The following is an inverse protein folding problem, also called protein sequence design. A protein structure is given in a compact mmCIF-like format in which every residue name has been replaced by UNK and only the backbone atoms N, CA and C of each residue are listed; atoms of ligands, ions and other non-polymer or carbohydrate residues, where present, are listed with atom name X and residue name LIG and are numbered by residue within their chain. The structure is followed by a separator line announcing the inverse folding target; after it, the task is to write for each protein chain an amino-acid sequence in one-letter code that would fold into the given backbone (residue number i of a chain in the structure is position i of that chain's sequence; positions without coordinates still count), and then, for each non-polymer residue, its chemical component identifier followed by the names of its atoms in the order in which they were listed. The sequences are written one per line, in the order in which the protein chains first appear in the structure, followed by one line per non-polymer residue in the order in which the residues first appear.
data_IF_979307041217
#
_entry.id   IF_979307041217
#
_cell.length_a   1.000
_cell.length_b   1.000
_cell.length_c   1.000
_cell.angle_alpha   90.00
_cell.angle_beta   90.00
_cell.angle_gamma   90.00
#
_symmetry.space_group_name_H-M   'P 1'
#
loop_
_entity.id
_entity.type
_entity.pdbx_description
1 polymer ?
#
# COMPACT_ATOMS: atom_id res chain seq x y z
N UNK A 1 14.61 15.65 33.77
CA UNK A 1 16.09 14.76 33.71
C UNK A 1 15.53 13.16 33.99
N UNK A 2 15.06 12.62 34.53
CA UNK A 2 15.03 11.41 34.78
C UNK A 2 13.44 11.07 33.66
N UNK A 3 12.46 12.14 33.71
CA UNK A 3 11.66 11.56 32.23
C UNK A 3 12.04 11.69 31.16
N UNK A 4 12.84 12.63 30.96
CA UNK A 4 13.20 12.68 29.32
C UNK A 4 14.42 11.91 28.91
N UNK A 5 14.84 10.97 29.75
CA UNK A 5 15.98 10.45 29.28
C UNK A 5 14.88 8.49 28.96
N UNK A 6 13.82 8.43 29.10
CA UNK A 6 13.17 7.21 28.94
C UNK A 6 12.07 7.51 27.87
N UNK A 7 11.94 8.94 27.30
CA UNK A 7 11.44 8.48 26.06
C UNK A 7 11.93 8.66 24.98
N UNK A 8 13.33 8.83 24.75
CA UNK A 8 15.09 8.61 23.84
C UNK A 8 14.88 6.72 23.93
N UNK A 9 14.40 5.95 24.98
CA UNK A 9 14.75 4.46 25.02
C UNK A 9 13.40 3.72 23.45
N UNK A 10 12.30 4.71 24.05
CA UNK A 10 11.58 4.17 23.21
C UNK A 10 10.59 4.91 21.71
N UNK A 11 11.98 5.77 21.25
CA UNK A 11 11.33 6.25 20.28
C UNK A 11 11.27 5.00 19.06
N UNK A 12 9.90 5.99 18.42
CA UNK A 12 9.45 4.63 17.57
C UNK A 12 10.31 4.27 16.35
N UNK A 13 11.15 5.36 15.62
CA UNK A 13 12.51 4.88 14.87
C UNK A 13 13.38 3.72 14.91
N UNK A 14 13.58 3.69 16.50
CA UNK A 14 14.40 2.68 16.92
C UNK A 14 14.04 1.61 17.02
N UNK A 15 12.50 1.03 17.02
CA UNK A 15 11.76 -0.04 16.58
C UNK A 15 11.62 -0.66 14.77
N UNK A 16 11.14 0.68 14.47
CA UNK A 16 11.39 0.97 13.02
C UNK A 16 12.61 -0.16 12.02
N UNK A 17 14.07 0.98 12.73
CA UNK A 17 15.23 0.07 12.97
C UNK A 17 15.70 -1.37 12.95
N UNK A 18 15.54 -1.44 13.69
CA UNK A 18 15.60 -3.20 14.65
C UNK A 18 14.63 -3.92 13.52
N UNK A 19 13.28 -3.63 13.59
CA UNK A 19 12.16 -4.62 12.74
C UNK A 19 13.44 -4.31 11.30
N UNK A 20 13.59 -3.44 10.64
CA UNK A 20 13.53 -3.64 8.86
C UNK A 20 15.27 -4.20 8.72
N UNK A 21 16.08 -4.22 9.67
CA UNK A 21 17.44 -4.68 10.24
C UNK A 21 17.23 -6.05 10.24
N UNK A 22 16.46 -6.64 11.20
CA UNK A 22 15.98 -7.87 11.31
C UNK A 22 15.61 -8.98 10.10
N UNK A 23 14.18 -8.24 9.81
CA UNK A 23 14.10 -8.58 8.50
C UNK A 23 15.43 -8.71 7.00
N UNK A 24 16.29 -7.72 6.88
CA UNK A 24 17.35 -7.96 5.95
C UNK A 24 17.86 -8.73 6.25
N UNK A 25 18.52 -9.17 7.93
CA UNK A 25 19.31 -10.44 8.01
C UNK A 25 18.50 -11.73 8.15
N UNK A 26 17.10 -11.70 8.01
CA UNK A 26 16.33 -12.86 7.74
C UNK A 26 16.70 -13.31 6.32
N UNK A 27 16.11 -12.19 5.16
CA UNK A 27 16.34 -12.09 3.84
C UNK A 27 17.49 -13.25 3.74
N UNK A 28 18.63 -13.09 4.16
CA UNK A 28 20.08 -13.28 3.43
C UNK A 28 20.35 -14.97 4.08
N UNK A 29 19.68 -15.06 5.51
CA UNK A 29 19.89 -16.40 6.41
C UNK A 29 19.01 -17.37 6.22
N UNK A 30 17.95 -16.94 5.33
CA UNK A 30 16.75 -17.83 4.88
C UNK A 30 17.17 -18.93 3.95
N UNK A 31 18.54 -18.64 2.99
CA UNK A 31 19.39 -19.26 1.67
C UNK A 31 20.15 -20.09 2.80
N UNK A 32 20.23 -20.13 3.95
CA UNK A 32 20.94 -21.17 4.69
C UNK A 32 20.34 -22.18 5.73
N UNK A 33 18.68 -21.49 5.36
CA UNK A 33 17.54 -22.11 6.03
C UNK A 33 18.15 -22.05 7.84
N UNK A 34 18.42 -20.69 8.36
CA UNK A 34 18.75 -19.89 9.38
C UNK A 34 17.89 -18.95 9.76
N UNK A 35 17.23 -18.29 10.73
CA UNK A 35 16.51 -17.42 11.13
C UNK A 35 17.04 -16.50 12.78
N UNK A 36 16.67 -15.10 12.46
CA UNK A 36 16.85 -14.50 13.81
C UNK A 36 14.89 -14.00 14.13
N UNK A 37 14.97 -13.80 15.27
CA UNK A 37 13.57 -13.48 16.00
C UNK A 37 13.88 -11.93 16.86
N UNK A 38 15.11 -11.97 17.39
CA UNK A 38 15.43 -10.39 18.08
C UNK A 38 17.37 -10.41 17.92
N UNK A 39 17.48 -9.38 17.36
CA UNK A 39 18.67 -9.16 16.99
C UNK A 39 19.92 -8.57 18.02
N UNK A 40 19.02 -8.79 18.93
CA UNK A 40 19.61 -8.49 20.34
C UNK A 40 20.45 -9.63 21.08
N UNK A 41 19.79 -10.68 20.93
CA UNK A 41 20.14 -11.80 21.47
C UNK A 41 20.72 -13.33 20.28
N UNK A 42 20.33 -13.06 19.23
CA UNK A 42 20.06 -13.85 18.61
C UNK A 42 21.23 -13.86 17.60
N UNK A 43 22.62 -13.20 17.78
CA UNK A 43 23.62 -13.06 17.21
C UNK A 43 24.75 -13.06 18.34
N UNK A 44 23.97 -13.41 19.12
CA UNK A 44 25.30 -13.56 20.49
C UNK A 44 26.08 -14.54 20.65
N UNK A 45 26.05 -15.53 19.96
CA UNK A 45 26.50 -16.59 20.35
C UNK A 45 27.97 -16.74 18.90
N UNK A 46 27.33 -15.83 18.18
CA UNK A 46 28.63 -15.78 16.60
C UNK A 46 27.63 -16.37 15.80
N UNK A 47 27.18 -17.91 15.70
CA UNK A 47 26.97 -18.80 14.78
C UNK A 47 25.47 -18.02 13.13
N UNK A 48 25.17 -17.02 14.15
CA UNK A 48 24.11 -16.74 12.88
C UNK A 48 24.81 -14.94 12.36
N UNK A 49 25.36 -14.85 13.19
CA UNK A 49 26.33 -13.49 12.57
C UNK A 49 27.71 -13.84 11.18
N UNK A 50 28.06 -15.03 11.70
CA UNK A 50 29.15 -15.91 11.08
C UNK A 50 28.21 -16.05 9.66
N UNK A 51 27.25 -16.62 9.68
CA UNK A 51 26.38 -17.47 8.44
C UNK A 51 25.78 -16.37 7.81
N UNK A 52 25.83 -15.05 8.40
CA UNK A 52 25.25 -13.85 7.55
C UNK A 52 26.08 -13.57 6.74
N UNK A 53 27.61 -13.14 7.59
CA UNK A 53 28.73 -12.56 6.99
C UNK A 53 29.21 -14.15 5.28
N UNK A 54 28.87 -14.89 5.74
CA UNK A 54 29.27 -16.28 4.47
C UNK A 54 28.44 -16.19 3.47
N UNK A 55 27.04 -15.59 3.55
CA UNK A 55 26.46 -15.47 2.59
C UNK A 55 26.30 -14.31 2.30
N UNK A 56 26.49 -13.34 2.74
CA UNK A 56 26.77 -11.94 2.04
C UNK A 56 28.22 -11.78 1.42
N UNK A 57 29.26 -12.40 1.84
CA UNK A 57 30.82 -12.17 1.57
C UNK A 57 31.05 -13.38 0.06
N UNK A 58 30.04 -14.52 0.26
CA UNK A 58 30.31 -15.55 -0.92
C UNK A 58 31.37 -16.01 -0.75
N UNK A 59 32.17 -16.11 0.74
CA UNK A 59 33.14 -16.76 1.41
C UNK A 59 33.09 -17.42 2.59
N UNK A 60 33.84 -18.57 2.75
CA UNK A 60 33.76 -19.55 3.95
C UNK A 60 34.91 -18.73 5.64
N UNK A 61 34.11 -18.73 6.48
CA UNK A 61 35.11 -17.91 7.55
C UNK A 61 35.81 -19.49 7.96
N UNK A 62 36.53 -18.50 9.05
CA UNK A 62 38.10 -19.33 9.62
C UNK A 62 37.34 -20.55 10.43
N UNK A 63 37.53 -21.39 10.84
CA UNK A 63 36.95 -22.59 11.71
C UNK A 63 36.75 -21.99 13.24
N UNK A 64 35.53 -22.58 13.31
CA UNK A 64 34.95 -21.34 14.54
C UNK A 64 33.73 -22.74 15.31
N UNK A 65 33.64 -22.31 16.80
CA UNK A 65 32.62 -23.08 17.67
C UNK A 65 31.56 -22.98 16.99
N UNK A 66 31.28 -25.01 16.86
CA UNK A 66 29.91 -25.17 16.54
C UNK A 66 28.77 -25.08 18.03
N UNK A 67 29.16 -25.24 18.80
CA UNK A 67 28.53 -25.39 20.22
C UNK A 67 28.98 -24.05 21.25
N UNK A 68 28.33 -23.73 21.15
CA UNK A 68 28.57 -22.83 21.75
C UNK A 68 28.02 -22.21 23.49
N UNK A 69 28.83 -23.17 24.53
CA UNK A 69 27.56 -23.10 25.86
C UNK A 69 28.66 -22.11 26.93
N UNK A 70 29.79 -21.99 26.37
CA UNK A 70 30.60 -20.87 27.39
C UNK A 70 30.64 -19.06 26.68
N UNK A 71 30.95 -18.55 27.44
CA UNK A 71 30.84 -17.28 27.09
C UNK A 71 31.89 -16.55 26.22
N UNK A 72 33.86 -17.75 26.65
CA UNK A 72 34.48 -16.85 26.34
C UNK A 72 34.70 -18.19 24.72
N UNK A 73 33.73 -18.97 24.32
CA UNK A 73 33.27 -19.74 23.14
C UNK A 73 32.06 -18.43 21.93
N UNK A 74 31.54 -18.25 22.40
CA UNK A 74 30.40 -16.83 22.21
C UNK A 74 31.81 -16.08 21.58
N UNK A 75 32.79 -15.38 22.59
CA UNK A 75 33.93 -14.05 22.12
C UNK A 75 34.05 -14.67 20.87
N UNK A 76 35.01 -15.57 21.02
CA UNK A 76 35.55 -16.06 20.06
C UNK A 76 35.17 -16.18 18.61
N UNK A 77 33.87 -16.60 18.41
CA UNK A 77 33.12 -16.81 17.49
C UNK A 77 33.06 -15.43 17.02
N UNK A 78 32.43 -14.63 17.79
CA UNK A 78 32.01 -13.32 17.10
C UNK A 78 33.70 -12.55 16.69
N UNK A 79 34.79 -12.55 17.69
CA UNK A 79 35.66 -12.10 17.19
C UNK A 79 36.32 -12.26 15.78
N UNK A 80 36.40 -14.31 15.49
CA UNK A 80 36.22 -14.65 14.45
C UNK A 80 35.95 -13.44 12.85
N UNK A 81 34.11 -13.49 13.60
CA UNK A 81 33.40 -12.86 12.29
C UNK A 81 33.99 -11.10 12.33
N UNK A 82 34.29 -10.87 13.22
CA UNK A 82 34.62 -9.17 13.39
C UNK A 82 36.31 -8.89 12.31
N UNK A 83 37.24 -9.66 13.04
CA UNK A 83 38.33 -10.01 12.18
C UNK A 83 38.20 -9.99 10.54
N UNK A 84 37.70 -11.25 10.27
CA UNK A 84 37.11 -11.32 9.09
C UNK A 84 36.58 -10.11 8.32
N UNK A 85 35.59 -9.12 8.93
CA UNK A 85 35.20 -7.79 8.26
C UNK A 85 36.23 -7.34 7.61
N UNK A 86 37.08 -7.03 9.06
CA UNK A 86 38.55 -6.17 8.85
C UNK A 86 39.38 -6.72 8.18
N UNK A 87 39.25 -7.86 7.84
CA UNK A 87 40.25 -8.41 6.45
C UNK A 87 39.88 -7.92 5.10
N UNK A 88 38.58 -8.14 4.64
CA UNK A 88 38.01 -7.80 3.73
C UNK A 88 38.10 -6.05 3.41
N UNK A 89 38.38 -5.21 4.53
CA UNK A 89 38.58 -3.91 4.53
C UNK A 89 37.31 -3.09 4.94
N UNK A 90 36.03 -3.42 5.87
CA UNK A 90 35.24 -3.01 6.33
C UNK A 90 35.88 -2.81 7.27
N UNK A 91 35.44 -1.03 7.48
CA UNK A 91 35.95 -0.72 8.73
C UNK A 91 34.74 -0.81 9.75
N UNK A 92 35.21 -1.23 10.84
CA UNK A 92 34.55 -1.83 12.18
C UNK A 92 35.18 -0.61 12.68
N UNK A 93 34.07 0.69 13.48
CA UNK A 93 34.41 1.12 14.40
C UNK A 93 33.89 1.17 15.67
N UNK A 94 34.50 1.29 16.78
CA UNK A 94 34.27 1.09 18.47
C UNK A 94 33.05 0.02 18.26
N UNK A 95 32.94 -1.30 17.73
CA UNK A 95 32.87 -2.40 18.18
C UNK A 95 33.86 -3.59 18.20
N UNK A 96 33.51 -4.13 19.79
CA UNK A 96 34.45 -5.66 20.14
C UNK A 96 33.37 -6.60 20.78
N UNK A 97 33.90 -7.72 20.28
CA UNK A 97 33.16 -8.90 20.53
C UNK A 97 32.38 -9.11 22.19
N UNK A 98 32.92 -8.58 22.95
CA UNK A 98 31.78 -8.43 24.05
C UNK A 98 30.46 -8.05 23.90
N UNK A 99 30.36 -6.84 22.95
CA UNK A 99 29.47 -6.10 22.74
C UNK A 99 28.49 -6.74 21.80
N UNK A 100 28.70 -7.55 21.05
CA UNK A 100 27.32 -8.74 20.78
C UNK A 100 27.30 -9.58 21.51
N UNK A 101 27.82 -10.38 21.78
CA UNK A 101 27.64 -11.77 22.70
C UNK A 101 26.58 -10.79 23.90
N UNK A 102 27.15 -9.74 24.68
CA UNK A 102 26.16 -9.39 25.66
C UNK A 102 25.58 -8.65 25.55
N UNK A 103 25.22 -8.43 23.91
CA UNK A 103 23.62 -7.48 23.80
C UNK A 103 23.41 -6.45 23.63
N UNK A 104 24.64 -5.60 23.51
CA UNK A 104 24.44 -4.29 23.32
C UNK A 104 23.53 -3.60 21.59
N UNK A 105 22.53 -3.55 22.22
CA UNK A 105 21.45 -3.19 20.54
C UNK A 105 21.96 -2.53 19.83
N UNK A 106 22.74 -0.91 20.49
CA UNK A 106 22.84 0.12 19.90
C UNK A 106 24.16 -0.06 18.39
N UNK A 107 24.60 -0.87 19.40
CA UNK A 107 26.78 -1.39 18.67
C UNK A 107 25.97 -2.43 17.62
N UNK A 108 24.75 -3.30 17.94
CA UNK A 108 24.52 -4.25 17.18
C UNK A 108 23.96 -3.87 15.73
N UNK A 109 22.77 -2.96 15.99
CA UNK A 109 22.49 -2.16 15.25
C UNK A 109 23.39 -1.39 13.90
N UNK A 110 24.61 -0.68 14.71
CA UNK A 110 25.81 -0.01 13.98
C UNK A 110 26.40 -1.38 13.19
N UNK A 111 26.64 -2.31 13.69
CA UNK A 111 27.22 -3.68 12.92
C UNK A 111 26.98 -4.12 11.87
N UNK A 112 25.15 -4.04 11.83
CA UNK A 112 24.38 -4.68 10.89
C UNK A 112 24.22 -3.47 9.42
N UNK A 113 24.40 -1.70 10.07
CA UNK A 113 24.29 -1.13 9.33
C UNK A 113 25.30 -0.80 8.85
N UNK A 114 26.59 -1.48 9.18
CA UNK A 114 27.58 -1.49 8.37
C UNK A 114 27.59 -2.19 7.37
N UNK A 115 27.37 -3.86 7.36
CA UNK A 115 27.15 -4.69 6.80
C UNK A 115 26.20 -4.32 5.52
N UNK A 116 24.86 -3.69 5.85
CA UNK A 116 24.14 -3.34 4.70
C UNK A 116 24.55 -2.14 3.81
N UNK A 117 25.68 -1.15 4.54
CA UNK A 117 25.93 0.32 3.57
C UNK A 117 27.19 -0.29 2.93
N UNK A 118 27.30 -1.63 3.14
CA UNK A 118 28.85 -2.10 2.57
C UNK A 118 27.69 -3.11 1.31
N UNK A 119 27.40 -4.05 1.51
CA UNK A 119 26.92 -5.04 1.00
C UNK A 119 26.02 -4.98 -0.02
N UNK A 120 25.20 -4.14 0.28
CA UNK A 120 23.71 -3.74 -0.50
C UNK A 120 23.79 -2.26 -0.96
N UNK A 121 24.75 -1.19 -0.57
CA UNK A 121 24.72 -0.05 -1.50
C UNK A 121 26.36 0.52 -1.93
N UNK A 122 26.90 -0.06 -1.04
CA UNK A 122 28.67 0.15 -1.69
C UNK A 122 29.03 -0.82 -2.92
N UNK A 123 29.10 -1.76 -2.29
CA UNK A 123 29.39 -3.18 -3.16
C UNK A 123 28.88 -4.12 -4.56
N UNK A 124 27.48 -3.46 -4.78
CA UNK A 124 26.93 -3.98 -5.96
C UNK A 124 27.12 -2.87 -6.76
N UNK A 125 27.26 -3.61 -8.56
CA UNK A 125 27.08 -2.61 -9.83
C UNK A 125 26.03 -2.32 -9.68
N UNK A 126 25.40 -1.44 -10.38
CA UNK A 126 23.98 -0.86 -10.45
C UNK A 126 24.07 -0.60 -12.46
N UNK A 127 22.90 -0.55 -12.93
CA UNK A 127 22.73 -0.69 -14.27
C UNK A 127 23.11 0.99 -13.93
N UNK A 128 24.00 1.02 -15.44
CA UNK A 128 24.69 2.43 -15.51
C UNK A 128 25.99 3.06 -15.27
N UNK A 129 26.55 2.07 -14.08
CA UNK A 129 27.78 2.53 -13.40
C UNK A 129 28.46 1.83 -14.50
N UNK A 130 28.52 1.45 -15.58
CA UNK A 130 29.53 1.13 -16.60
C UNK A 130 30.47 1.89 -16.44
N UNK A 131 30.21 3.35 -16.94
CA UNK A 131 30.93 4.34 -17.23
C UNK A 131 31.70 4.82 -16.42
N UNK A 132 31.80 4.81 -14.80
CA UNK A 132 32.68 5.41 -14.12
C UNK A 132 32.45 4.31 -12.59
N UNK A 133 33.44 3.94 -12.16
CA UNK A 133 33.52 3.27 -11.23
C UNK A 133 32.84 4.36 -9.69
N UNK A 134 32.39 3.81 -8.57
CA UNK A 134 32.20 4.36 -7.88
C UNK A 134 33.39 5.22 -6.65
N UNK A 135 34.44 4.72 -6.91
CA UNK A 135 35.44 4.98 -6.33
C UNK A 135 36.11 6.59 -7.16
N UNK A 136 36.00 6.87 -8.03
CA UNK A 136 36.20 8.30 -9.26
C UNK A 136 34.81 9.30 -9.05
N UNK A 137 34.32 9.01 -8.72
CA UNK A 137 32.96 10.09 -8.63
C UNK A 137 32.95 10.59 -7.44
N UNK A 138 33.85 9.83 -6.49
CA UNK A 138 34.41 10.81 -5.37
C UNK A 138 32.72 10.79 -3.94
N UNK A 139 31.56 9.92 -4.65
CA UNK A 139 30.51 10.10 -3.97
C UNK A 139 30.43 9.04 -2.87
N UNK A 140 29.88 9.60 -1.69
CA UNK A 140 29.15 8.59 -0.95
C UNK A 140 28.10 7.54 -1.03
N UNK A 141 28.07 6.44 -0.37
CA UNK A 141 26.59 5.61 -1.05
C UNK A 141 25.87 6.09 -0.77
N UNK A 142 25.11 6.81 0.29
CA UNK A 142 24.13 7.51 0.28
C UNK A 142 23.74 8.59 -0.82
N UNK A 143 25.06 9.53 -1.05
CA UNK A 143 24.79 10.31 -2.78
C UNK A 143 24.29 9.68 -3.93
N UNK A 144 25.38 8.14 -4.38
CA UNK A 144 24.96 7.13 -5.50
C UNK A 144 23.58 7.11 -4.99
N UNK A 145 22.84 6.04 -4.18
CA UNK A 145 21.86 5.96 -4.26
C UNK A 145 20.91 7.16 -4.62
N UNK A 146 20.93 7.84 -3.78
CA UNK A 146 20.03 9.06 -4.07
C UNK A 146 20.08 9.50 -5.40
N UNK A 147 21.61 10.04 -6.24
CA UNK A 147 21.22 9.58 -7.79
C UNK A 147 20.70 8.54 -8.81
N UNK A 148 20.83 7.60 -8.24
CA UNK A 148 20.13 6.68 -9.05
C UNK A 148 18.91 6.96 -8.85
N UNK A 149 18.28 6.80 -7.52
CA UNK A 149 16.50 7.19 -7.65
C UNK A 149 16.20 8.72 -8.60
N UNK A 150 17.46 9.55 -8.20
CA UNK A 150 16.63 10.99 -8.86
C UNK A 150 16.82 10.50 -10.87
N UNK A 151 17.66 9.73 -11.29
CA UNK A 151 17.72 9.39 -12.51
C UNK A 151 16.17 8.39 -12.58
N UNK A 152 16.06 7.73 -12.00
CA UNK A 152 14.80 6.70 -11.93
C UNK A 152 13.66 7.47 -12.25
N UNK A 153 13.40 8.69 -11.10
CA UNK A 153 12.14 9.26 -11.02
C UNK A 153 12.59 11.18 -11.44
N UNK A 154 12.85 11.63 -12.40
CA UNK A 154 13.09 12.73 -12.42
C UNK A 154 12.31 13.71 -12.30
N UNK A 155 11.03 13.47 -12.30
CA UNK A 155 9.76 14.31 -12.19
C UNK A 155 9.80 14.75 -10.47
N UNK A 156 9.91 13.86 -9.55
CA UNK A 156 9.94 14.18 -8.56
C UNK A 156 11.62 14.71 -7.73
N UNK A 157 11.56 15.94 -6.81
CA UNK A 157 12.09 16.21 -6.08
C UNK A 157 12.58 15.66 -4.46
N UNK A 158 13.21 14.46 -4.64
CA UNK A 158 14.01 13.65 -3.68
C UNK A 158 15.46 13.99 -3.46
N UNK A 159 15.62 14.46 -1.96
CA UNK A 159 16.26 14.66 -1.01
C UNK A 159 16.74 14.13 -0.03
N UNK A 160 16.24 13.17 0.60
CA UNK A 160 16.25 12.12 1.82
C UNK A 160 15.99 11.15 1.84
N UNK A 161 16.05 10.40 2.67
CA UNK A 161 15.67 9.03 3.16
C UNK A 161 14.35 9.19 4.17
N UNK A 162 14.04 10.46 4.64
CA UNK A 162 12.85 10.35 5.72
C UNK A 162 11.92 10.92 5.06
N UNK A 163 11.38 12.24 5.21
CA UNK A 163 10.27 12.94 5.01
C UNK A 163 9.38 13.09 4.18
N UNK A 164 10.63 13.20 2.89
CA UNK A 164 10.38 13.14 1.31
C UNK A 164 9.29 11.98 0.88
N UNK A 165 9.43 10.30 1.41
CA UNK A 165 8.41 9.70 1.29
C UNK A 165 7.66 8.90 1.87
N UNK A 166 6.72 10.37 2.96
CA UNK A 166 5.95 9.77 4.04
C UNK A 166 4.71 10.40 3.41
N UNK A 167 3.99 10.37 2.00
CA UNK A 167 3.30 10.65 1.37
C UNK A 167 2.66 9.02 0.65
N UNK A 168 3.91 8.26 0.33
CA UNK A 168 3.87 7.00 -0.50
C UNK A 168 3.79 7.43 -1.52
N UNK A 169 3.69 9.00 -2.43
CA UNK A 169 3.83 8.83 -3.59
C UNK A 169 5.02 8.49 -4.34
N UNK A 170 6.35 8.62 -3.85
CA UNK A 170 7.39 8.54 -4.21
C UNK A 170 7.50 6.70 -4.50
N UNK A 171 7.78 6.15 -3.61
CA UNK A 171 7.57 4.75 -3.77
C UNK A 171 7.10 4.18 -4.90
N UNK A 172 5.71 4.73 -4.77
CA UNK A 172 4.66 3.98 -6.75
C UNK A 172 5.52 4.37 -7.38
N UNK A 173 5.92 6.23 -7.33
CA UNK A 173 6.15 6.51 -8.51
C UNK A 173 8.10 5.64 -9.14
N UNK A 174 8.14 5.24 -7.95
CA UNK A 174 9.96 4.53 -8.17
C UNK A 174 9.26 3.04 -8.80
N UNK A 175 8.24 2.01 -7.76
CA UNK A 175 8.35 1.27 -8.60
C UNK A 175 7.83 1.24 -10.67
N UNK A 176 6.62 2.11 -10.57
CA UNK A 176 6.74 2.60 -11.89
C UNK A 176 7.76 2.88 -12.64
N UNK A 177 8.66 3.85 -12.60
CA UNK A 177 9.54 3.94 -12.75
C UNK A 177 10.83 2.87 -13.13
N UNK A 178 10.29 1.66 -12.55
CA UNK A 178 11.26 0.60 -12.49
C UNK A 178 10.58 -0.92 -13.66
N UNK A 179 9.30 -0.91 -13.50
CA UNK A 179 8.18 -1.49 -14.53
C UNK A 179 7.13 -0.19 -14.96
N UNK A 180 6.78 -0.08 -15.66
CA UNK A 180 5.98 1.29 -16.15
C UNK A 180 4.77 0.26 -16.58
N UNK A 181 3.66 0.62 -16.18
CA UNK A 181 2.07 -0.09 -15.72
C UNK A 181 2.59 -0.64 -14.31
N UNK A 182 3.24 -0.86 -13.40
CA UNK A 182 2.63 -1.35 -12.06
C UNK A 182 1.94 -0.76 -11.52
N UNK A 183 2.53 1.20 -11.38
CA UNK A 183 1.14 1.89 -10.41
C UNK A 183 1.53 2.90 -11.30
N UNK A 184 0.94 2.84 -12.75
CA UNK A 184 0.84 4.03 -14.13
C UNK A 184 0.22 5.36 -13.43
N UNK A 185 -0.77 5.47 -12.31
CA UNK A 185 -1.77 6.44 -11.78
C UNK A 185 -1.40 6.91 -10.46
N UNK A 186 0.07 6.83 -10.15
CA UNK A 186 1.00 7.07 -9.18
C UNK A 186 0.91 8.88 -8.64
N UNK A 187 0.55 9.50 -9.87
CA UNK A 187 0.67 11.20 -9.97
C UNK A 187 -1.09 11.12 -9.34
N UNK A 188 -2.00 11.03 -9.46
CA UNK A 188 -2.98 10.68 -9.50
C UNK A 188 -3.25 10.88 -7.76
N UNK A 189 -2.15 10.09 -7.02
CA UNK A 189 -2.62 9.34 -5.76
C UNK A 189 -2.62 10.28 -4.63
N UNK A 190 -3.65 10.55 -3.88
CA UNK A 190 -4.15 11.62 -2.80
C UNK A 190 -2.62 11.25 -2.02
N UNK A 191 -1.93 12.49 -1.71
CA UNK A 191 -0.95 12.21 -0.54
C UNK A 191 -1.33 12.01 0.30
N UNK A 192 -2.54 12.29 0.77
CA UNK A 192 -3.31 12.21 2.63
C UNK A 192 -3.93 10.51 2.73
N UNK A 193 -3.56 9.75 1.63
CA UNK A 193 -3.61 8.11 1.99
C UNK A 193 -2.24 7.30 1.78
N UNK A 194 -1.48 8.33 3.04
CA UNK A 194 -0.05 7.47 2.11
C UNK A 194 0.23 6.55 2.65
N UNK A 195 -0.22 5.46 3.25
CA UNK A 195 -0.16 4.09 4.00
C UNK A 195 -1.01 3.44 2.90
N UNK A 196 -2.07 3.58 2.61
CA UNK A 196 -2.21 2.80 1.40
C UNK A 196 -1.68 2.80 0.03
N UNK A 197 -1.10 4.14 -0.72
CA UNK A 197 -0.45 4.44 -1.63
C UNK A 197 0.88 3.92 -1.70
N UNK A 198 1.55 3.28 -0.19
CA UNK A 198 2.63 2.72 0.29
C UNK A 198 2.94 1.06 -0.11
N UNK A 199 1.22 0.79 0.37
CA UNK A 199 0.85 -0.81 0.62
C UNK A 199 0.84 -1.08 -0.89
N UNK A 200 -0.04 -0.86 -1.62
CA UNK A 200 -0.02 -0.57 -3.12
C UNK A 200 1.29 -0.56 -3.88
N UNK A 201 2.21 0.19 -4.10
CA UNK A 201 3.18 0.44 -4.42
C UNK A 201 4.35 -1.15 -4.08
N UNK A 202 4.26 -0.71 -2.47
CA UNK A 202 5.25 -1.76 -2.24
C UNK A 202 4.64 -3.60 -2.37
N UNK A 203 3.44 -3.66 -2.31
CA UNK A 203 3.05 -4.73 -2.21
C UNK A 203 3.42 -5.48 -4.25
N UNK A 204 3.34 -4.69 -4.93
CA UNK A 204 3.78 -5.10 -6.38
C UNK A 204 5.38 -5.10 -7.03
N UNK A 205 5.70 -4.32 -5.92
CA UNK A 205 7.36 -4.30 -5.93
C UNK A 205 8.04 -5.37 -5.58
N UNK A 206 7.05 -6.57 -4.13
CA UNK A 206 7.77 -7.82 -3.76
C UNK A 206 7.29 -8.85 -5.03
N UNK A 207 5.53 -8.80 -5.07
CA UNK A 207 5.14 -9.45 -6.51
C UNK A 207 5.91 -9.58 -7.35
N UNK A 208 5.92 -8.40 -7.83
CA UNK A 208 6.62 -8.37 -9.95
C UNK A 208 7.96 -7.90 -9.79
N UNK A 209 8.81 -7.13 -8.42
CA UNK A 209 9.99 -6.85 -8.93
C UNK A 209 11.59 -7.48 -8.08
N UNK A 210 10.81 -8.84 -7.03
CA UNK A 210 11.56 -9.69 -6.07
C UNK A 210 12.20 -8.50 -5.38
N UNK A 211 11.28 -7.53 -5.02
CA UNK A 211 11.43 -6.14 -3.90
C UNK A 211 11.09 -6.39 -2.79
N UNK A 212 11.71 -7.09 -1.64
CA UNK A 212 10.92 -7.41 -0.10
C UNK A 212 10.74 -6.86 0.59
N UNK A 213 9.79 -6.69 1.01
CA UNK A 213 9.30 -5.45 2.68
C UNK A 213 9.57 -5.61 3.79
N UNK A 214 11.46 -4.94 3.53
CA UNK A 214 12.14 -5.11 4.72
C UNK A 214 11.57 -4.31 5.79
N UNK A 215 10.93 -3.20 5.51
CA UNK A 215 10.01 -1.87 5.83
C UNK A 215 8.78 -2.23 5.68
N UNK A 216 8.11 -1.99 6.85
CA UNK A 216 6.77 -2.25 5.97
C UNK A 216 6.12 -0.84 5.83
N UNK A 217 4.74 -1.33 4.97
CA UNK A 217 4.24 0.58 4.57
C UNK A 217 4.09 1.69 5.45
N UNK A 218 3.16 1.31 6.52
CA UNK A 218 3.21 2.03 8.20
C UNK A 218 4.33 2.82 8.48
N UNK A 219 5.67 1.76 8.29
CA UNK A 219 7.11 2.31 9.10
C UNK A 219 7.83 2.83 7.68
N UNK A 220 7.09 2.91 6.79
CA UNK A 220 7.89 3.84 5.29
C UNK A 220 7.20 4.80 5.47
N UNK A 221 6.17 5.02 5.65
CA UNK A 221 5.75 6.46 5.71
C UNK A 221 5.52 7.16 7.05
N UNK A 222 6.05 6.69 8.03
CA UNK A 222 6.13 7.24 9.55
C UNK A 222 7.06 8.39 9.37
N UNK A 223 6.32 9.56 9.99
CA UNK A 223 7.03 11.07 10.13
C UNK A 223 8.45 10.86 10.61
N UNK A 224 8.99 9.65 11.69
CA UNK A 224 10.02 9.83 12.32
C UNK A 224 10.79 8.67 11.96
N UNK A 225 10.79 7.70 10.66
CA UNK A 225 11.30 6.65 10.34
C UNK A 225 12.44 7.46 9.76
N UNK A 226 14.16 6.58 9.88
CA UNK A 226 15.19 6.93 10.08
C UNK A 226 16.01 6.48 8.83
N UNK A 227 16.43 7.49 7.92
CA UNK A 227 17.28 7.25 6.90
C UNK A 227 17.47 5.93 7.04
N UNK A 228 18.60 5.18 7.72
CA UNK A 228 19.17 3.59 7.62
C UNK A 228 18.37 2.97 7.08
N UNK A 229 17.00 2.79 7.60
CA UNK A 229 15.71 1.69 7.56
C UNK A 229 15.34 2.16 6.29
N UNK A 230 14.85 3.32 5.63
CA UNK A 230 14.78 3.88 4.03
C UNK A 230 15.90 3.47 2.97
N UNK A 231 16.99 3.35 3.26
CA UNK A 231 18.14 3.13 2.53
C UNK A 231 18.00 1.61 2.35
N UNK A 232 17.96 0.92 3.52
CA UNK A 232 17.93 -0.31 3.72
C UNK A 232 16.52 -1.25 2.63
N UNK A 233 15.63 -0.74 2.73
CA UNK A 233 14.35 -1.00 1.71
C UNK A 233 14.76 -0.75 0.36
N UNK A 234 15.29 0.46 -0.05
CA UNK A 234 15.47 1.30 -1.12
C UNK A 234 16.68 0.80 -2.06
N UNK A 235 17.77 0.30 -1.36
CA UNK A 235 18.65 -0.65 -1.92
C UNK A 235 18.74 -1.57 -2.94
N UNK A 236 17.21 -2.22 -2.91
CA UNK A 236 17.25 -3.39 -3.46
C UNK A 236 16.49 -3.11 -4.69
N UNK A 237 16.20 -1.98 -5.06
CA UNK A 237 15.25 -1.59 -6.54
C UNK A 237 16.39 -1.19 -7.70
N UNK A 238 17.83 -1.10 -7.26
CA UNK A 238 18.61 -0.81 -8.47
C UNK A 238 18.97 -2.43 -9.00
N UNK A 239 18.99 -3.61 -8.51
CA UNK A 239 19.23 -4.58 -9.06
C UNK A 239 17.46 -5.65 -9.64
N UNK A 240 16.26 -4.85 -8.97
CA UNK A 240 15.50 -5.36 -9.49
C UNK A 240 15.02 -5.72 -10.92
N UNK A 241 14.28 -6.95 -11.02
CA UNK A 241 13.62 -7.44 -12.05
C UNK A 241 12.10 -7.88 -12.61
N UNK A 242 11.69 -7.10 -13.48
CA UNK A 242 10.69 -7.42 -13.73
C UNK A 242 10.57 -9.14 -13.75
N UNK A 243 8.98 -9.63 -13.13
CA UNK A 243 9.28 -11.22 -13.55
C UNK A 243 7.74 -11.17 -14.95
N UNK A 244 7.90 -11.77 -15.43
CA UNK A 244 7.34 -12.47 -16.90
C UNK A 244 5.32 -12.38 -15.64
N UNK A 245 4.57 -12.26 -16.36
CA UNK A 245 3.22 -12.17 -16.49
C UNK A 245 2.85 -10.90 -15.44
N UNK A 246 3.34 -10.05 -15.33
CA UNK A 246 3.46 -8.70 -14.30
C UNK A 246 2.28 -8.36 -14.97
N UNK A 247 0.97 -7.46 -14.10
CA UNK A 247 -0.32 -7.12 -14.54
C UNK A 247 -0.06 -5.63 -14.90
N UNK A 248 0.53 -5.26 -16.25
CA UNK A 248 1.27 -3.80 -16.52
C UNK A 248 -0.29 -3.64 -16.79
N UNK A 249 -0.46 -2.06 -16.17
CA UNK A 249 -1.78 -1.35 -16.83
C UNK A 249 -1.33 -0.05 -18.07
N UNK A 250 -1.88 0.26 -18.31
CA UNK A 250 -1.51 1.63 -19.75
C UNK A 250 -1.79 2.69 -18.57
N UNK A 251 -0.73 3.51 -18.84
CA UNK A 251 -1.06 4.84 -18.14
C UNK A 251 -2.51 5.55 -18.01
N UNK A 252 -2.50 6.08 -16.81
CA UNK A 252 -3.85 6.42 -16.40
C UNK A 252 -3.73 7.72 -17.20
N UNK A 253 -4.61 8.22 -18.65
CA UNK A 253 -4.68 9.65 -18.53
C UNK A 253 -5.37 10.49 -17.69
N UNK A 254 -5.00 11.61 -17.30
CA UNK A 254 -5.79 12.43 -16.31
C UNK A 254 -7.41 12.99 -16.55
N UNK A 255 -7.45 12.77 -17.91
CA UNK A 255 -8.50 13.17 -18.84
C UNK A 255 -9.61 11.48 -18.61
N UNK A 256 -8.93 10.56 -18.49
CA UNK A 256 -9.69 8.97 -19.03
C UNK A 256 -10.53 8.79 -18.10
N UNK A 257 -11.81 9.12 -17.52
CA UNK A 257 -12.70 8.33 -16.88
C UNK A 257 -12.29 7.34 -16.55
N UNK A 258 -12.08 6.58 -15.00
CA UNK A 258 -12.42 5.41 -15.62
C UNK A 258 -13.19 4.47 -15.61
N UNK A 259 -13.84 3.90 -16.32
CA UNK A 259 -15.38 2.97 -16.61
C UNK A 259 -15.31 2.27 -15.90
N UNK A 260 -16.11 2.34 -14.43
CA UNK A 260 -16.55 1.15 -13.88
C UNK A 260 -17.27 0.61 -15.05
N UNK A 261 -17.02 -0.63 -15.27
CA UNK A 261 -17.90 -1.67 -15.53
C UNK A 261 -18.89 -2.36 -14.37
N UNK A 262 -20.26 -1.97 -14.65
CA UNK A 262 -20.96 -2.79 -13.41
C UNK A 262 -20.93 -3.93 -13.23
N UNK A 263 -20.24 -5.25 -12.80
CA UNK A 263 -20.80 -6.34 -12.28
C UNK A 263 -21.84 -6.72 -12.47
N UNK A 264 -22.32 -6.88 -13.64
CA UNK A 264 -23.98 -7.63 -13.88
C UNK A 264 -23.04 -9.13 -12.99
N UNK A 265 -24.05 -9.30 -12.15
CA UNK A 265 -23.95 -11.17 -11.57
C UNK A 265 -24.38 -11.64 -12.80
N UNK A 266 -23.68 -12.93 -13.36
CA UNK A 266 -23.92 -13.67 -14.59
C UNK A 266 -24.91 -14.39 -13.55
N UNK A 267 -26.42 -14.12 -14.35
CA UNK A 267 -27.25 -15.51 -14.15
C UNK A 267 -27.31 -16.15 -15.37
N UNK A 268 -27.05 -17.95 -14.35
CA UNK A 268 -26.79 -19.18 -15.95
C UNK A 268 -28.14 -19.43 -16.05
N UNK A 269 -28.54 -19.62 -17.31
CA UNK A 269 -29.79 -19.73 -17.97
C UNK A 269 -30.52 -21.31 -17.53
N UNK A 270 -31.16 -21.27 -16.27
CA UNK A 270 -32.03 -22.53 -15.98
C UNK A 270 -32.07 -23.32 -17.10
N UNK A 271 -32.41 -25.12 -17.28
CA UNK A 271 -32.47 -25.37 -18.22
C UNK A 271 -34.36 -25.83 -18.64
N UNK A 272 -34.72 -25.34 -19.62
CA UNK A 272 -35.81 -25.48 -20.06
C UNK A 272 -36.60 -27.00 -19.90
N UNK A 273 -37.51 -27.16 -19.31
CA UNK A 273 -37.89 -28.73 -19.59
C UNK A 273 -39.56 -28.64 -20.18
N UNK A 274 -39.47 -29.36 -21.39
CA UNK A 274 -40.58 -29.27 -21.68
C UNK A 274 -41.89 -29.46 -21.77
N UNK A 275 -43.26 -28.74 -22.13
CA UNK A 275 -44.31 -28.99 -21.90
C UNK A 275 -45.46 -29.50 -22.04
N UNK A 276 -46.33 -30.17 -21.11
CA UNK A 276 -47.02 -31.49 -21.25
C UNK A 276 -48.49 -30.69 -21.39
N UNK A 277 -49.77 -30.23 -22.10
CA UNK A 277 -50.65 -30.10 -21.94
C UNK A 277 -51.54 -30.83 -21.17
N UNK A 278 -52.60 -30.18 -20.23
CA UNK A 278 -53.85 -30.30 -20.22
C UNK A 278 -54.53 -29.65 -19.33
N UNK A 279 -55.86 -29.09 -19.31
CA UNK A 279 -56.91 -28.91 -20.05
C UNK A 279 -57.04 -27.27 -19.32
N UNK A 280 -58.09 -26.58 -20.28
CA UNK A 280 -59.20 -25.36 -19.56
C UNK A 280 -59.79 -24.91 -18.65
N UNK A 281 -59.86 -24.62 -17.02
CA UNK A 281 -60.70 -24.53 -16.32
C UNK A 281 -60.64 -22.77 -15.95
N UNK A 282 -61.88 -22.02 -15.87
CA UNK A 282 -62.14 -20.84 -15.63
C UNK A 282 -61.94 -21.04 -14.07
N UNK A 283 -61.95 -19.30 -13.67
CA UNK A 283 -62.05 -19.29 -12.30
C UNK A 283 -62.80 -19.18 -11.59
N UNK A 284 -62.62 -19.22 -9.84
CA UNK A 284 -63.50 -19.02 -8.72
C UNK A 284 -62.84 -18.23 -7.67
N UNK A 285 -63.40 -17.20 -6.72
CA UNK A 285 -62.23 -16.24 -5.91
C UNK A 285 -62.37 -16.90 -4.69
N UNK A 286 -60.87 -16.08 -4.01
CA UNK A 286 -61.16 -17.06 -2.89
C UNK A 286 -61.20 -15.93 -1.53
N UNK A 287 -62.18 -16.22 -0.60
CA UNK A 287 -62.26 -15.10 0.53
C UNK A 287 -61.56 -15.03 1.53
N UNK A 288 -61.21 -14.24 2.63
CA UNK A 288 -60.66 -13.84 3.67
C UNK A 288 -60.69 -14.46 4.84
N UNK A 289 -59.82 -14.54 5.58
CA UNK A 289 -60.11 -13.80 6.91
C UNK A 289 -58.96 -14.43 8.02
N UNK A 290 -58.52 -13.48 9.60
CA UNK A 290 -57.26 -13.19 9.94
C UNK A 290 -57.21 -13.68 11.41
N UNK A 291 -55.40 -13.50 11.52
CA UNK A 291 -54.29 -13.23 12.40
C UNK A 291 -53.05 -14.04 12.26
N UNK A 292 -52.68 -13.47 12.63
CA UNK A 292 -50.95 -13.45 13.31
C UNK A 292 -49.98 -14.48 13.15
N UNK A 293 -48.93 -14.60 13.01
CA UNK A 293 -47.56 -13.51 13.03
C UNK A 293 -46.42 -14.14 12.02
N UNK A 294 -45.38 -13.48 11.75
CA UNK A 294 -44.59 -13.73 11.17
C UNK A 294 -43.05 -12.68 12.21
N UNK A 295 -42.24 -13.11 12.83
CA UNK A 295 -40.97 -12.72 13.87
C UNK A 295 -40.10 -11.91 12.85
N UNK A 296 -39.83 -10.97 13.84
CA UNK A 296 -38.50 -9.83 13.28
C UNK A 296 -37.68 -10.46 13.59
N UNK A 297 -36.64 -9.49 12.55
CA UNK A 297 -35.28 -9.94 13.10
C UNK A 297 -34.50 -8.93 14.21
N UNK A 298 -33.53 -9.13 14.70
CA UNK A 298 -32.90 -8.25 15.39
C UNK A 298 -32.20 -6.88 15.48
N UNK A 299 -32.43 -6.07 15.53
CA UNK A 299 -31.20 -4.72 15.85
C UNK A 299 -31.04 -4.38 17.46
N UNK A 300 -29.77 -3.89 17.07
CA UNK A 300 -28.75 -3.67 17.98
C UNK A 300 -29.16 -2.00 18.80
N UNK A 301 -28.86 -2.22 19.95
CA UNK A 301 -29.49 -0.57 20.57
C UNK A 301 -27.85 0.14 20.67
N UNK A 302 -28.28 2.02 19.70
CA UNK A 302 -27.74 2.97 19.58
C UNK A 302 -26.76 3.00 18.36
N UNK A 303 -28.14 2.75 17.39
CA UNK A 303 -28.12 3.50 16.19
C UNK A 303 -29.72 4.28 15.54
N UNK A 304 -29.23 5.37 15.39
CA UNK A 304 -30.23 6.88 15.17
C UNK A 304 -30.14 6.14 13.44
N UNK A 305 -31.38 5.75 12.65
CA UNK A 305 -31.85 5.57 11.30
C UNK A 305 -32.78 7.05 10.91
N UNK A 306 -31.98 7.57 10.04
CA UNK A 306 -32.55 8.65 9.55
C UNK A 306 -33.49 8.38 8.06
N UNK A 307 -35.01 8.72 8.11
CA UNK A 307 -35.51 7.79 6.86
C UNK A 307 -34.81 8.72 5.89
N UNK A 308 -35.27 8.21 4.68
CA UNK A 308 -34.95 8.15 3.85
C UNK A 308 -36.24 9.55 2.68
N UNK A 309 -35.86 10.97 2.00
CA UNK A 309 -36.18 11.76 2.02
C UNK A 309 -37.75 11.40 1.15
N UNK A 310 -39.11 12.18 0.62
CA UNK A 310 -40.11 11.71 0.16
C UNK A 310 -40.46 13.08 -0.52
N UNK A 311 -40.61 12.61 -1.96
CA UNK A 311 -41.43 13.83 -2.74
C UNK A 311 -42.01 13.40 -3.41
N UNK A 312 -43.48 14.34 -4.18
CA UNK A 312 -44.64 14.19 -4.64
C UNK A 312 -44.36 13.21 -5.61
N UNK A 313 -45.58 12.37 -5.60
CA UNK A 313 -45.37 11.50 -6.95
C UNK A 313 -44.79 9.83 -6.50
N UNK A 314 -44.59 9.47 -5.20
CA UNK A 314 -43.71 8.38 -4.40
C UNK A 314 -44.49 8.09 -3.94
N UNK A 315 -45.31 6.67 -3.56
CA UNK A 315 -45.87 5.98 -2.79
C UNK A 315 -45.29 5.47 -1.12
N UNK A 316 -44.68 5.86 -0.83
CA UNK A 316 -44.13 5.06 0.56
C UNK A 316 -45.34 4.81 1.28
N UNK A 317 -44.53 3.24 1.41
CA UNK A 317 -45.50 2.27 2.62
C UNK A 317 -44.74 2.79 3.94
N UNK A 318 -45.86 2.77 4.83
CA UNK A 318 -45.46 3.18 6.49
C UNK A 318 -44.93 2.03 6.87
N UNK A 319 -43.93 2.53 8.02
CA UNK A 319 -43.51 1.73 8.97
C UNK A 319 -44.42 1.46 9.66
N UNK A 320 -44.36 0.34 10.97
CA UNK A 320 -44.86 -0.09 11.62
C UNK A 320 -44.46 0.30 13.34
N UNK A 321 -45.67 1.38 14.02
CA UNK A 321 -45.28 2.22 14.90
C UNK A 321 -45.96 1.33 15.89
N UNK A 322 -44.62 0.79 17.10
CA UNK A 322 -45.01 0.18 18.36
C UNK A 322 -45.50 1.35 19.74
N UNK A 323 -46.06 0.40 20.50
CA UNK A 323 -46.64 1.24 21.62
C UNK A 323 -45.65 1.97 22.33
N UNK A 324 -45.55 3.29 22.89
CA UNK A 324 -44.69 3.95 23.67
C UNK A 324 -43.73 4.68 22.76
N UNK A 325 -43.54 4.65 21.31
CA UNK A 325 -43.05 5.57 20.35
C UNK A 325 -43.60 7.13 20.25
N UNK A 326 -43.23 7.99 20.52
CA UNK A 326 -43.61 9.24 20.23
C UNK A 326 -42.85 9.73 19.00
N UNK A 327 -43.80 9.98 17.92
CA UNK A 327 -43.73 10.11 16.03
C UNK A 327 -44.18 11.18 16.12
N UNK A 328 -43.19 12.50 15.65
CA UNK A 328 -43.21 13.43 15.41
C UNK A 328 -43.89 13.35 13.89
N UNK A 329 -44.76 14.74 13.18
CA UNK A 329 -44.77 14.64 12.14
C UNK A 329 -43.80 15.05 10.72
N UNK A 330 -43.59 14.93 9.56
CA UNK A 330 -43.04 14.89 8.72
C UNK A 330 -42.99 16.58 8.38
N UNK A 331 -42.25 17.19 8.24
CA UNK A 331 -42.33 18.94 8.06
C UNK A 331 -42.94 18.32 6.33
N UNK A 332 -43.98 18.96 6.29
CA UNK A 332 -44.40 19.61 4.18
C UNK A 332 -43.79 20.58 3.95
N UNK A 333 -42.89 20.70 3.29
CA UNK A 333 -42.70 21.62 2.47
C UNK A 333 -43.67 22.05 1.48
N UNK A 334 -44.35 23.14 0.93
CA UNK A 334 -45.58 23.05 -0.05
C UNK A 334 -44.91 23.85 -1.51
N UNK A 335 -43.63 23.47 -1.66
CA UNK A 335 -43.23 24.36 -2.90
C UNK A 335 -42.37 23.13 -3.92
N UNK A 336 -42.83 23.49 -4.95
CA UNK A 336 -42.17 22.75 -5.99
C UNK A 336 -40.33 22.84 -5.27
N UNK A 337 -39.58 22.07 -6.15
CA UNK A 337 -38.11 21.83 -6.39
C UNK A 337 -36.97 23.03 -6.63
N UNK A 338 -36.51 23.76 -5.93
CA UNK A 338 -35.59 25.18 -6.56
C UNK A 338 -35.25 25.17 -7.39
N UNK A 339 -35.44 25.71 -8.47
CA UNK A 339 -34.52 25.49 -9.80
C UNK A 339 -33.07 25.31 -9.72
N UNK A 340 -33.01 24.67 -11.12
CA UNK A 340 -32.07 24.18 -11.75
C UNK A 340 -30.33 24.56 -10.93
N UNK A 341 -29.47 23.56 -11.37
CA UNK A 341 -28.16 23.34 -10.87
C UNK A 341 -27.22 25.14 -11.03
N UNK A 342 -26.74 25.10 -9.97
CA UNK A 342 -25.64 25.91 -9.97
C UNK A 342 -24.51 26.03 -10.74
N UNK A 343 -24.45 27.24 -11.70
CA UNK A 343 -23.23 27.00 -12.08
C UNK A 343 -21.71 26.37 -11.32
N UNK A 344 -20.88 25.48 -11.94
CA UNK A 344 -20.34 25.03 -11.21
C UNK A 344 -20.34 23.52 -9.87
N UNK A 345 -21.43 22.97 -9.85
CA UNK A 345 -21.86 21.69 -9.69
C UNK A 345 -21.76 20.43 -10.04
N UNK A 346 -21.24 19.85 -9.68
CA UNK A 346 -21.22 18.00 -10.65
C UNK A 346 -22.85 17.78 -10.56
N UNK A 347 -23.79 17.79 -11.38
CA UNK A 347 -24.63 17.21 -11.25
C UNK A 347 -25.18 15.85 -12.32
N UNK A 348 -25.47 15.06 -12.11
CA UNK A 348 -25.83 13.81 -12.38
C UNK A 348 -26.96 14.01 -13.38
N UNK A 349 -27.21 13.75 -15.04
CA UNK A 349 -28.08 14.28 -15.77
C UNK A 349 -28.50 12.56 -16.60
N UNK A 350 -29.63 12.28 -15.84
CA UNK A 350 -30.21 10.61 -17.32
C UNK A 350 -30.69 11.62 -18.33
N UNK A 351 -30.33 11.14 -19.20
CA UNK A 351 -30.86 11.47 -20.61
C UNK A 351 -31.94 10.01 -20.54
N UNK A 352 -33.41 9.66 -19.91
CA UNK A 352 -34.03 9.11 -20.88
C UNK A 352 -34.29 9.24 -22.25
N UNK A 353 -34.19 8.36 -22.90
CA UNK A 353 -34.56 8.21 -24.38
C UNK A 353 -35.72 8.44 -24.76
N UNK A 354 -36.08 9.23 -25.10
CA UNK A 354 -37.91 10.03 -25.34
C UNK A 354 -37.91 11.02 -24.14
N UNK A 355 -37.21 12.20 -24.54
CA UNK A 355 -37.90 13.55 -24.56
C UNK A 355 -36.89 14.69 -24.69
N UNK A 356 -37.40 15.51 -25.59
CA UNK A 356 -36.53 16.34 -25.93
C UNK A 356 -36.80 17.81 -25.21
N UNK A 357 -35.76 18.09 -24.59
CA UNK A 357 -36.11 19.63 -23.06
C UNK A 357 -35.08 20.39 -24.10
N UNK A 358 -36.05 21.42 -24.64
CA UNK A 358 -35.00 22.83 -24.23
C UNK A 358 -33.77 23.11 -25.09
N UNK A 359 -33.39 23.82 -25.94
CA UNK A 359 -32.18 24.05 -26.43
C UNK A 359 -31.73 25.34 -25.25
N UNK A 360 -30.69 25.08 -25.09
CA UNK A 360 -29.71 25.92 -24.22
C UNK A 360 -28.74 25.65 -23.68
N UNK A 361 -28.14 24.24 -23.71
CA UNK A 361 -27.05 23.68 -22.89
C UNK A 361 -25.91 22.73 -24.58
N UNK A 362 -24.99 22.90 -24.19
CA UNK A 362 -23.49 22.57 -25.32
C UNK A 362 -23.21 21.64 -24.32
N UNK A 363 -22.96 20.26 -24.26
CA UNK A 363 -21.95 19.40 -24.24
C UNK A 363 -21.12 18.71 -24.88
N UNK A 364 -19.49 18.97 -24.71
CA UNK A 364 -19.01 18.40 -25.49
C UNK A 364 -19.11 16.68 -25.32
N UNK A 365 -19.68 15.94 -26.34
CA UNK A 365 -19.79 15.04 -26.26
C UNK A 365 -19.73 14.29 -27.83
N UNK A 366 -18.84 13.10 -27.69
CA UNK A 366 -18.57 12.34 -28.77
C UNK A 366 -19.54 11.26 -29.41
N UNK A 367 -19.22 10.96 -30.59
CA UNK A 367 -20.30 10.03 -31.67
C UNK A 367 -21.28 9.27 -30.63
N UNK A 368 -22.67 9.22 -30.06
CA UNK A 368 -23.25 8.27 -29.79
C UNK A 368 -23.15 6.88 -30.76
N UNK A 369 -23.29 5.70 -30.31
CA UNK A 369 -23.48 4.44 -30.77
C UNK A 369 -25.10 4.02 -30.26
N UNK A 370 -25.70 3.53 -30.83
CA UNK A 370 -27.39 3.17 -30.53
C UNK A 370 -27.24 2.08 -29.79
N UNK A 371 -28.02 2.31 -28.80
CA UNK A 371 -28.62 0.90 -27.47
C UNK A 371 -27.85 0.58 -26.47
N UNK A 372 -27.54 1.31 -25.56
CA UNK A 372 -27.49 1.55 -24.37
C UNK A 372 -27.55 3.06 -23.18
N UNK A 373 -28.32 2.77 -22.14
CA UNK A 373 -28.50 4.07 -21.32
C UNK A 373 -26.87 4.47 -20.74
N UNK A 374 -26.66 5.40 -20.90
CA UNK A 374 -25.09 6.58 -20.41
C UNK A 374 -25.50 7.36 -19.55
N UNK A 375 -25.11 7.29 -18.42
CA UNK A 375 -24.68 8.00 -17.36
C UNK A 375 -23.41 9.07 -16.96
N UNK A 376 -23.81 10.53 -17.80
CA UNK A 376 -22.90 11.50 -17.96
C UNK A 376 -22.95 12.52 -16.79
N UNK A 377 -21.48 12.61 -15.97
CA UNK A 377 -21.40 13.56 -15.47
C UNK A 377 -20.92 15.10 -16.32
N UNK A 378 -21.39 15.66 -15.91
CA UNK A 378 -20.89 16.64 -16.88
C UNK A 378 -20.50 18.05 -15.81
N UNK A 379 -19.97 19.59 -16.22
CA UNK A 379 -19.60 20.53 -15.54
C UNK A 379 -19.98 21.40 -16.49
N UNK A 380 -21.09 22.52 -15.84
CA UNK A 380 -22.26 23.51 -16.60
C UNK A 380 -20.91 24.75 -16.56
N UNK A 381 -20.61 25.25 -18.15
CA UNK A 381 -19.49 26.39 -18.49
C UNK A 381 -20.47 27.48 -18.64
N UNK A 382 -19.67 28.58 -17.94
CA UNK A 382 -19.76 29.99 -17.88
C UNK A 382 -20.24 30.36 -19.72
N UNK A 383 -21.10 31.14 -20.08
CA UNK A 383 -21.06 31.70 -21.55
C UNK A 383 -19.82 32.39 -21.59
N UNK A 384 -19.15 32.30 -22.70
CA UNK A 384 -18.01 32.74 -23.46
C UNK A 384 -18.59 33.60 -24.32
N UNK A 385 -18.53 34.98 -23.85
CA UNK A 385 -18.90 36.36 -24.19
C UNK A 385 -17.91 36.47 -26.10
N UNK A 386 -19.15 35.95 -26.94
CA UNK A 386 -18.49 36.07 -28.27
C UNK A 386 -18.13 37.65 -28.30
#
# INVERSE_FOLDING_TARGET
MKAEHNLDEHAQWKQIQQNTFTRWTNEHLKSIGSSIDNLETDLSDGLCLIGLIEVLSQKQLPPHNKRTTFRSQKLENVSIALQFLQDEGIKIVNIDSSDIVDGKLKLILGLIWTLILHYSISMPVWEGDEDKPSAETGQTPKQRLLAWIQIKIPGMSINNFTKDWTTGKPVGALVDGCAPGLCPDWELWDPDNSVQNATEAMQLADDWLDVRQLIKPEELVDPNVDEQSVMTYLAQYPNCKLKDGAPLRPKSDPNSIPIVVPVTPVIDPEPVVPVVESPVVETVPAEVYPGIESVPAEVYPGIESVPAEVYPGIESAPAEVHPGSEVVPPQFYPSIRPSAPMVGESAIVTLDTFAIPEANYVTEIGKLYEGVSYLFTGKILPETQG
#
